data_IF_592799186413
#
_entry.id   IF_592799186413
#
_cell.length_a   1.000
_cell.length_b   1.000
_cell.length_c   1.000
_cell.angle_alpha   90.00
_cell.angle_beta   90.00
_cell.angle_gamma   90.00
#
_symmetry.space_group_name_H-M   'P 1'
#
loop_
_entity.id
_entity.type
_entity.pdbx_description
1 polymer ?
#
# COMPACT_ATOMS: atom_id res chain seq x y z
N UNK A 1 -1.39 -11.57 5.77
CA UNK A 1 -1.99 -10.95 4.54
C UNK A 1 -1.06 -9.77 4.71
N UNK A 2 -0.52 -9.70 3.12
CA UNK A 2 0.73 -8.68 3.10
C UNK A 2 0.09 -7.29 2.99
N UNK A 3 0.92 -6.30 3.08
CA UNK A 3 0.31 -4.66 3.23
C UNK A 3 0.82 -3.74 2.09
N UNK A 4 0.81 -2.84 1.74
CA UNK A 4 1.56 -2.02 1.33
C UNK A 4 0.96 -0.21 1.40
N UNK A 5 1.73 0.26 1.39
CA UNK A 5 1.24 1.80 2.34
C UNK A 5 1.76 2.85 0.95
N UNK A 6 0.66 3.80 -0.11
CA UNK A 6 0.87 4.23 -0.89
C UNK A 6 0.31 5.88 -1.34
N UNK A 7 0.49 6.30 -1.66
CA UNK A 7 -0.03 7.88 -1.84
C UNK A 7 -1.72 7.55 -2.21
N UNK A 8 -2.19 8.29 -1.56
CA UNK A 8 -3.64 8.88 -2.13
C UNK A 8 -4.03 8.70 -3.80
N UNK A 9 -3.28 9.55 -4.28
CA UNK A 9 -3.43 9.27 -5.94
C UNK A 9 -3.21 7.90 -6.72
N UNK A 10 -2.56 7.57 -5.72
CA UNK A 10 -1.60 5.97 -6.98
C UNK A 10 -2.23 5.13 -6.85
N UNK A 11 -3.37 5.09 -5.45
CA UNK A 11 -3.96 3.94 -4.91
C UNK A 11 -4.47 2.81 -5.34
N UNK A 12 -5.31 3.70 -6.38
CA UNK A 12 -6.32 2.67 -7.01
C UNK A 12 -5.55 2.26 -8.44
N UNK A 13 -4.71 2.81 -8.66
CA UNK A 13 -3.86 2.79 -10.10
C UNK A 13 -2.63 1.22 -9.62
N UNK A 14 -2.19 1.34 -8.40
CA UNK A 14 -1.42 0.04 -7.88
C UNK A 14 -2.40 -0.94 -7.41
N UNK A 15 -3.33 -1.00 -6.95
CA UNK A 15 -4.32 -1.78 -6.73
C UNK A 15 -4.91 -2.59 -8.25
N UNK A 16 -5.39 -1.74 -9.03
CA UNK A 16 -5.52 -2.22 -10.70
C UNK A 16 -4.61 -2.88 -11.28
N UNK A 17 -3.40 -2.58 -10.78
CA UNK A 17 -2.29 -3.44 -11.56
C UNK A 17 -2.14 -4.23 -10.88
N UNK A 18 -1.98 -4.75 -9.59
CA UNK A 18 -1.63 -5.48 -8.48
C UNK A 18 -2.54 -6.83 -8.47
N UNK A 19 -4.06 -6.49 -8.56
CA UNK A 19 -4.73 -7.39 -8.28
C UNK A 19 -5.50 -8.49 -9.03
N UNK A 20 -4.51 -8.55 -10.03
CA UNK A 20 -4.23 -9.89 -11.15
C UNK A 20 -2.95 -10.41 -10.72
N UNK A 21 -2.07 -10.50 -9.88
CA UNK A 21 -0.78 -10.23 -9.57
C UNK A 21 -0.94 -11.34 -8.25
N UNK A 22 -1.48 -10.38 -7.11
CA UNK A 22 -1.41 -10.62 -5.84
C UNK A 22 -2.61 -10.20 -5.18
N UNK A 23 -3.76 -11.37 -5.78
CA UNK A 23 -5.35 -10.79 -5.07
C UNK A 23 -5.06 -10.43 -3.51
N UNK A 24 -4.51 -10.98 -3.26
CA UNK A 24 -4.58 -10.82 -1.78
C UNK A 24 -4.22 -9.99 -0.84
N UNK A 25 -2.85 -8.71 -1.90
CA UNK A 25 -2.23 -7.70 -1.30
C UNK A 25 -3.07 -6.45 -0.90
N UNK A 26 -3.17 -5.81 0.25
CA UNK A 26 -3.81 -5.24 0.73
C UNK A 26 -2.91 -3.58 0.15
N UNK A 27 -3.80 -2.66 -0.36
CA UNK A 27 -2.95 -1.78 -0.95
C UNK A 27 -3.92 -0.36 0.03
N UNK A 28 -3.23 0.00 0.58
CA UNK A 28 -3.82 1.64 1.27
C UNK A 28 -3.10 2.71 1.26
N UNK A 29 -3.67 3.67 1.19
CA UNK A 29 -2.77 5.05 1.18
C UNK A 29 -3.13 5.81 3.12
N UNK A 30 -1.86 6.28 2.91
CA UNK A 30 -1.59 7.23 4.18
C UNK A 30 -2.61 8.07 4.34
N UNK A 31 -3.50 8.23 3.35
CA UNK A 31 -5.36 9.04 4.16
C UNK A 31 -6.22 8.22 4.71
N UNK A 32 -6.03 6.86 4.73
CA UNK A 32 -7.12 6.06 5.14
C UNK A 32 -6.12 5.21 6.47
N UNK A 33 -4.82 5.86 6.69
CA UNK A 33 -4.55 5.53 8.35
C UNK A 33 -4.74 6.53 9.57
N UNK A 34 -5.15 5.65 10.67
CA UNK A 34 -5.14 6.61 11.79
C UNK A 34 -3.95 7.54 12.01
N UNK A 35 -3.96 8.54 12.40
CA UNK A 35 -2.99 9.50 12.96
C UNK A 35 -2.25 8.67 14.44
N UNK A 36 -3.07 7.84 14.99
CA UNK A 36 -2.59 7.37 16.16
C UNK A 36 -2.01 5.88 16.35
N UNK A 37 -2.07 5.70 15.10
CA UNK A 37 -1.32 4.06 14.30
C UNK A 37 0.01 3.68 14.18
N UNK A 38 0.52 2.75 15.80
CA UNK A 38 1.75 2.92 15.64
C UNK A 38 2.58 1.86 13.90
N UNK A 39 3.00 2.81 13.32
CA UNK A 39 3.62 2.07 11.89
C UNK A 39 4.69 1.07 12.37
N UNK A 40 5.05 -0.09 12.03
CA UNK A 40 6.67 -0.48 11.85
C UNK A 40 6.44 -1.33 10.27
N UNK A 41 7.81 -0.20 9.39
CA UNK A 41 7.99 -0.12 7.81
C UNK A 41 8.77 -1.34 8.31
N UNK A 42 8.73 -2.36 7.49
CA UNK A 42 9.42 -3.19 6.94
C UNK A 42 10.40 -3.13 5.75
N UNK A 43 10.28 -2.36 4.72
CA UNK A 43 10.61 -2.24 3.56
C UNK A 43 9.94 -1.08 2.59
N UNK A 44 10.90 -0.53 1.65
CA UNK A 44 10.38 0.72 0.85
C UNK A 44 10.96 -0.07 -0.06
N UNK A 45 9.92 -0.16 -1.39
CA UNK A 45 9.98 0.07 -2.32
C UNK A 45 10.65 0.48 -3.59
N UNK A 46 11.82 0.64 -3.93
CA UNK A 46 12.19 2.02 -4.88
C UNK A 46 12.70 1.07 -6.05
N UNK A 47 12.87 2.58 -7.34
CA UNK A 47 13.68 1.62 -8.69
C UNK A 47 15.35 2.06 -8.67
N UNK A 48 15.41 0.70 -7.80
CA UNK A 48 17.13 0.45 -8.34
C UNK A 48 17.51 -0.61 -9.75
#
# INVERSE_FOLDING_TARGET
MPLIITSGSIRRHIRKVLENYMPNLTVLSYNELDRQLNLKVIGVIDED
#
